data_IF_555045512742
#
_entry.id   IF_555045512742
#
_cell.length_a   1.000
_cell.length_b   1.000
_cell.length_c   1.000
_cell.angle_alpha   90.00
_cell.angle_beta   90.00
_cell.angle_gamma   90.00
#
_symmetry.space_group_name_H-M   'P 1'
#
loop_
_entity.id
_entity.type
_entity.pdbx_description
1 polymer ?
#
# COMPACT_ATOMS: atom_id res chain seq x y z
N UNK A 1 7.97 9.05 8.50
CA UNK A 1 8.91 8.13 9.41
C UNK A 1 9.48 6.94 8.32
N UNK A 2 10.68 7.05 7.61
CA UNK A 2 10.46 5.83 6.82
C UNK A 2 10.99 4.33 7.39
N UNK A 3 11.81 4.91 8.78
CA UNK A 3 12.36 3.49 9.68
C UNK A 3 11.85 2.04 9.40
N UNK A 4 10.43 2.34 9.67
CA UNK A 4 9.59 0.67 9.63
C UNK A 4 9.80 0.02 8.01
N UNK A 5 10.18 0.64 7.12
CA UNK A 5 10.28 -0.24 5.85
C UNK A 5 12.15 0.37 5.12
N UNK A 6 12.50 0.76 6.36
CA UNK A 6 14.08 1.07 5.56
C UNK A 6 14.69 0.07 5.03
N UNK A 7 14.82 -1.51 5.71
CA UNK A 7 15.21 -2.83 5.26
C UNK A 7 14.56 -2.77 3.98
N UNK A 8 13.55 -2.62 3.69
CA UNK A 8 12.93 -3.47 2.39
C UNK A 8 13.06 -2.27 1.23
N UNK A 9 13.56 -1.15 1.80
CA UNK A 9 14.35 0.19 0.34
C UNK A 9 15.20 -0.47 0.11
N UNK A 10 15.91 -0.68 1.23
CA UNK A 10 17.63 -0.60 0.94
C UNK A 10 17.66 -2.52 0.17
N UNK A 11 16.89 -3.46 0.03
CA UNK A 11 16.28 -4.75 -0.51
C UNK A 11 15.91 -4.38 -2.05
N UNK A 12 15.20 -3.54 -2.21
CA UNK A 12 14.84 -3.44 -3.85
C UNK A 12 15.85 -2.63 -4.49
N UNK A 13 16.98 -2.24 -4.41
CA UNK A 13 17.91 -1.78 -5.10
C UNK A 13 17.95 -0.12 -5.36
N UNK A 14 18.87 0.18 -6.27
CA UNK A 14 18.58 2.05 -6.46
C UNK A 14 17.58 1.93 -7.37
N UNK A 15 17.04 3.16 -7.43
CA UNK A 15 16.04 3.48 -8.55
C UNK A 15 14.56 3.13 -8.51
N UNK A 16 14.35 1.79 -7.36
CA UNK A 16 12.93 1.88 -7.19
C UNK A 16 12.23 2.85 -7.22
N UNK A 17 10.68 2.88 -7.38
CA UNK A 17 9.80 3.97 -6.79
C UNK A 17 9.11 3.62 -6.21
N UNK A 18 8.49 2.53 -6.01
CA UNK A 18 7.42 1.52 -5.30
C UNK A 18 7.89 0.17 -5.14
N UNK A 19 7.57 -0.19 -3.89
CA UNK A 19 7.97 -1.85 -3.69
C UNK A 19 6.81 -2.29 -3.05
N UNK A 20 7.09 -3.64 -3.40
CA UNK A 20 5.73 -4.52 -2.57
C UNK A 20 6.34 -5.69 -1.82
N UNK A 21 6.36 -5.99 -0.59
CA UNK A 21 6.17 -7.18 0.06
C UNK A 21 5.39 -7.59 1.21
N UNK A 22 5.04 -8.87 1.36
CA UNK A 22 4.43 -9.43 2.48
C UNK A 22 4.63 -8.86 4.05
N UNK A 23 3.55 -8.51 4.41
CA UNK A 23 3.57 -8.18 5.91
C UNK A 23 4.10 -8.69 6.78
N UNK A 24 4.78 -8.53 8.26
CA UNK A 24 5.21 -9.22 9.44
C UNK A 24 3.89 -10.09 9.43
N UNK A 25 2.78 -10.23 9.17
CA UNK A 25 2.05 -11.14 9.88
C UNK A 25 1.46 -12.08 8.56
N UNK A 26 1.86 -12.11 7.13
CA UNK A 26 1.70 -12.62 6.22
C UNK A 26 0.26 -12.42 5.62
N UNK A 27 -0.34 -11.74 6.47
CA UNK A 27 -1.81 -11.78 6.31
C UNK A 27 -2.04 -10.81 4.97
N UNK A 28 -1.08 -9.80 4.82
CA UNK A 28 -1.21 -8.57 3.63
C UNK A 28 0.39 -8.76 2.78
N UNK A 29 -0.36 -7.90 1.69
CA UNK A 29 1.01 -7.52 0.60
C UNK A 29 0.74 -5.90 0.67
N UNK A 30 1.88 -5.61 0.78
CA UNK A 30 2.37 -3.80 1.22
C UNK A 30 2.65 -3.47 -0.55
N UNK A 31 2.22 -2.14 -1.09
CA UNK A 31 2.28 -1.85 -1.41
C UNK A 31 3.25 -0.19 -1.15
N UNK A 32 4.32 0.21 -0.82
CA UNK A 32 4.95 1.12 -0.56
C UNK A 32 5.65 2.16 -1.32
N UNK A 33 5.56 2.92 -1.98
CA UNK A 33 6.49 4.72 -2.21
C UNK A 33 7.94 4.44 -1.70
N UNK A 34 8.88 4.36 -2.44
CA UNK A 34 9.84 5.23 -2.38
C UNK A 34 10.49 6.54 -2.01
N UNK A 35 11.07 6.83 -1.08
CA UNK A 35 11.47 8.47 -0.98
C UNK A 35 12.15 8.80 -1.90
N UNK A 36 11.60 9.44 -3.32
CA UNK A 36 12.15 10.02 -4.24
C UNK A 36 11.65 11.52 -4.95
N UNK A 37 10.95 12.07 -3.78
CA UNK A 37 10.68 13.71 -3.53
C UNK A 37 10.70 14.11 -2.16
N UNK A 38 10.15 14.78 -2.14
CA UNK A 38 9.76 16.17 -0.60
C UNK A 38 9.14 14.93 0.54
N UNK A 39 10.37 15.09 1.34
CA UNK A 39 9.88 14.03 2.45
C UNK A 39 8.43 13.75 3.31
N UNK A 40 7.97 15.05 2.89
CA UNK A 40 6.37 15.66 3.54
C UNK A 40 5.69 14.97 2.22
N UNK A 41 5.54 14.18 1.24
CA UNK A 41 4.70 13.37 0.36
C UNK A 41 4.36 12.55 0.80
N UNK A 42 5.26 11.49 1.66
CA UNK A 42 4.91 10.30 1.87
C UNK A 42 3.83 9.59 3.51
N UNK A 43 3.71 10.83 4.14
CA UNK A 43 2.84 10.55 5.23
C UNK A 43 1.73 9.26 5.10
N UNK A 44 0.75 9.96 3.82
CA UNK A 44 -0.53 9.41 4.05
C UNK A 44 -0.90 9.70 2.52
N UNK A 45 -1.72 8.93 1.83
CA UNK A 45 -2.18 8.99 0.10
C UNK A 45 -2.33 10.82 -0.26
N UNK A 46 -3.24 10.93 0.45
CA UNK A 46 -3.94 12.83 0.41
C UNK A 46 -2.12 13.35 0.33
N UNK A 47 -1.41 13.27 0.61
CA UNK A 47 -0.08 13.85 0.67
C UNK A 47 0.72 13.50 -0.60
N UNK A 48 0.52 12.35 -0.48
CA UNK A 48 1.55 11.68 -2.02
C UNK A 48 0.76 12.30 -3.04
N UNK A 49 -0.49 12.05 -3.16
CA UNK A 49 -0.89 12.83 -4.72
C UNK A 49 -0.84 14.05 -4.67
N UNK A 50 -0.46 14.75 -3.91
CA UNK A 50 -0.47 16.13 -3.99
C UNK A 50 1.23 16.80 -4.43
N UNK A 51 2.58 16.17 -3.74
CA UNK A 51 3.72 16.59 -3.31
C UNK A 51 4.48 15.56 -4.19
N UNK A 52 4.22 14.17 -4.17
CA UNK A 52 4.79 13.14 -4.96
C UNK A 52 5.07 13.20 -6.76
N UNK A 53 6.10 12.72 -7.02
CA UNK A 53 6.46 12.99 -8.52
C UNK A 53 5.52 12.14 -9.56
N UNK A 54 4.96 12.80 -10.09
CA UNK A 54 3.71 12.37 -11.21
C UNK A 54 4.13 10.81 -11.18
N UNK A 55 5.39 10.79 -11.97
CA UNK A 55 5.28 9.34 -12.78
C UNK A 55 5.59 7.99 -11.26
N UNK A 56 5.61 8.51 -10.40
CA UNK A 56 5.98 7.73 -8.86
C UNK A 56 4.04 7.41 -8.76
N UNK A 57 3.13 8.75 -8.86
CA UNK A 57 2.19 8.51 -8.33
C UNK A 57 1.47 7.66 -9.20
N UNK A 58 1.82 7.80 -10.66
CA UNK A 58 1.52 6.39 -11.96
C UNK A 58 2.01 5.11 -11.55
N UNK A 59 3.22 4.85 -11.37
CA UNK A 59 4.20 3.73 -11.28
C UNK A 59 3.31 3.30 -9.46
N UNK A 60 2.88 4.02 -8.87
CA UNK A 60 2.12 3.09 -7.75
C UNK A 60 0.82 2.70 -7.75
N UNK A 61 0.05 3.32 -8.52
CA UNK A 61 -1.23 2.90 -8.92
C UNK A 61 -1.42 1.63 -10.24
N UNK A 62 -0.07 1.83 -10.76
CA UNK A 62 0.27 0.70 -11.78
C UNK A 62 0.34 -0.78 -10.88
N UNK A 63 1.49 -0.49 -9.79
CA UNK A 63 1.68 -1.71 -9.17
C UNK A 63 0.94 -2.07 -7.99
N UNK A 64 -0.18 -0.98 -7.38
CA UNK A 64 -1.40 -1.41 -6.66
C UNK A 64 -1.99 -2.19 -7.64
N UNK A 65 -2.29 -2.08 -8.94
CA UNK A 65 -3.28 -2.85 -9.71
C UNK A 65 -2.42 -3.86 -10.09
N UNK A 66 -1.26 -4.24 -10.93
CA UNK A 66 -0.80 -5.14 -10.65
C UNK A 66 -0.68 -6.64 -9.74
N UNK A 67 -0.29 -6.14 -8.13
CA UNK A 67 -0.43 -7.04 -6.80
C UNK A 67 -1.07 -7.08 -7.46
N UNK A 68 -3.02 -6.40 -7.10
CA UNK A 68 -4.42 -7.38 -6.92
C UNK A 68 -4.88 -7.72 -7.81
N UNK A 69 -4.02 -8.10 -9.35
CA UNK A 69 -4.36 -8.94 -10.19
C UNK A 69 -3.68 -10.27 -10.13
N UNK A 70 -2.57 -10.04 -10.09
CA UNK A 70 -1.98 -11.12 -9.17
C UNK A 70 -2.56 -12.44 -8.21
N UNK A 71 -3.22 -11.73 -7.32
CA UNK A 71 -3.97 -11.87 -6.23
C UNK A 71 -5.53 -12.63 -5.92
N UNK A 72 -6.41 -12.13 -7.24
CA UNK A 72 -7.63 -12.10 -7.77
C UNK A 72 -7.50 -13.52 -7.62
N UNK A 73 -8.80 -14.14 -6.57
CA UNK A 73 -9.18 -15.49 -6.74
C UNK A 73 -10.55 -15.55 -6.03
N UNK A 74 -10.73 -16.52 -5.04
CA UNK A 74 -12.16 -17.22 -5.03
C UNK A 74 -12.63 -16.16 -3.49
N UNK A 75 -11.62 -15.92 -2.64
CA UNK A 75 -11.38 -14.90 -1.93
C UNK A 75 -11.55 -13.40 -2.08
N UNK A 76 -12.67 -13.01 -1.41
CA UNK A 76 -12.58 -11.23 -1.62
C UNK A 76 -10.69 -10.93 -1.13
N UNK A 77 -10.48 -9.71 -1.58
CA UNK A 77 -9.40 -9.11 -1.31
C UNK A 77 -9.44 -7.43 -0.70
N UNK A 78 -9.14 -6.88 0.70
CA UNK A 78 -9.16 -6.13 0.97
C UNK A 78 -8.14 -4.62 0.92
N UNK A 79 -8.61 -3.56 -0.13
CA UNK A 79 -7.41 -2.50 -0.34
C UNK A 79 -7.95 -1.67 0.90
N UNK A 80 -6.87 -1.21 1.46
CA UNK A 80 -6.84 0.31 2.26
C UNK A 80 -5.92 0.70 2.65
N UNK A 81 -5.76 1.54 2.81
CA UNK A 81 -4.41 2.67 3.64
C UNK A 81 -4.58 2.59 4.79
N UNK A 82 -5.14 2.34 5.88
CA UNK A 82 -5.75 2.12 6.78
C UNK A 82 -4.58 1.36 7.85
N UNK A 83 -3.79 1.86 8.43
CA UNK A 83 -2.87 1.14 9.40
C UNK A 83 -2.47 1.81 10.90
N UNK A 84 -2.37 1.37 11.57
CA UNK A 84 -1.40 1.77 12.72
C UNK A 84 -0.24 2.01 13.20
N UNK A 85 0.25 3.11 13.70
CA UNK A 85 1.89 3.30 13.90
C UNK A 85 3.40 3.50 12.81
N UNK A 86 2.78 3.71 11.93
CA UNK A 86 3.65 3.76 10.72
C UNK A 86 2.96 5.02 9.95
N UNK A 87 3.56 6.56 10.01
CA UNK A 87 3.25 7.22 8.81
C UNK A 87 4.02 7.59 7.89
N UNK A 88 4.11 6.51 6.72
CA UNK A 88 3.92 6.39 6.02
C UNK A 88 3.12 5.67 5.16
N UNK A 89 2.85 6.10 3.72
CA UNK A 89 1.74 5.41 2.89
C UNK A 89 2.44 4.15 2.31
N UNK A 90 1.62 3.23 2.80
CA UNK A 90 1.59 1.31 2.84
C UNK A 90 -0.28 1.59 2.33
N UNK A 91 -0.27 0.69 0.85
CA UNK A 91 -1.74 0.54 0.26
C UNK A 91 -1.34 -0.92 1.14
N UNK A 92 -2.23 -1.73 1.16
CA UNK A 92 -2.25 -3.17 2.28
C UNK A 92 -3.51 -3.69 1.37
N UNK A 93 -3.01 -4.75 0.77
CA UNK A 93 -4.15 -6.23 0.57
C UNK A 93 -3.89 -6.75 0.94
N UNK A 94 -5.14 -7.05 1.86
CA UNK A 94 -5.32 -8.09 3.52
C UNK A 94 -6.07 -8.93 2.51
N UNK A 95 -6.20 -9.87 3.30
CA UNK A 95 -7.17 -11.22 3.30
C UNK A 95 -8.61 -11.50 4.20
N UNK A 96 -8.25 -10.05 4.81
CA UNK A 96 -9.30 -9.52 5.68
C UNK A 96 -9.95 -8.11 5.77
N UNK A 97 -10.54 -7.52 6.21
CA UNK A 97 -11.10 -6.19 6.33
C UNK A 97 -10.21 -5.08 7.59
N UNK A 98 -8.88 -5.52 7.61
CA UNK A 98 -8.27 -5.36 9.18
C UNK A 98 -8.34 -3.75 8.81
N UNK A 99 -8.54 -2.95 9.88
CA UNK A 99 -8.30 -1.39 10.45
C UNK A 99 -9.23 -0.72 9.37
N UNK A 100 -10.26 -1.47 8.62
CA UNK A 100 -11.90 -0.69 8.31
C UNK A 100 -12.44 -0.13 9.65
N UNK A 101 -12.79 0.70 9.40
CA UNK A 101 -13.92 1.60 10.74
C UNK A 101 -15.29 2.11 10.44
N UNK A 102 -15.26 1.91 9.09
CA UNK A 102 -17.01 1.87 8.80
C UNK A 102 -17.28 0.27 8.67
N UNK A 103 -18.37 -0.29 9.46
CA UNK A 103 -18.70 -1.39 9.44
C UNK A 103 -19.37 -1.89 8.02
N UNK A 104 -20.01 -1.19 6.92
CA UNK A 104 -20.41 -1.71 5.58
C UNK A 104 -19.68 -2.15 4.80
N UNK A 105 -18.04 -1.23 5.14
CA UNK A 105 -17.26 -2.23 4.08
C UNK A 105 -16.24 -2.81 4.78
N UNK A 106 -16.68 -3.63 5.64
CA UNK A 106 -16.45 -4.98 6.57
C UNK A 106 -16.57 -5.98 5.83
N UNK A 107 -18.07 -6.02 4.98
CA UNK A 107 -18.85 -6.69 4.36
C UNK A 107 -18.56 -7.26 2.79
N UNK A 108 -18.10 -8.01 2.40
CA UNK A 108 -18.09 -8.51 0.84
C UNK A 108 -19.45 -8.55 0.58
N UNK A 109 -19.94 -7.68 -0.32
CA UNK A 109 -21.79 -8.31 -0.91
C UNK A 109 -21.70 -9.58 -1.69
N UNK A 110 -22.76 -10.08 -1.60
CA UNK A 110 -23.57 -11.08 -2.11
C UNK A 110 -23.64 -10.69 -3.12
N UNK A 111 -23.41 -11.32 -4.40
CA UNK A 111 -24.31 -11.09 -5.89
C UNK A 111 -25.74 -10.86 -5.31
N UNK A 112 -26.24 -10.71 -5.59
CA UNK A 112 -28.08 -10.54 -6.11
C UNK A 112 -28.24 -11.58 -6.69
#
# INVERSE_FOLDING_TARGET
DPLPFQEHFAAAGNGSQVITFDNLGGDAVLVVPVEIGPANAYPHLSSFMRLAPLDQQHTFWHTAAATLQQRLGRRPIWLSTAGLGVAWLHLRLDSIPKYYSYDPYRVFPQAP
#
